data_IF_442892884172
#
_entry.id   IF_442892884172
#
_cell.length_a   1.000
_cell.length_b   1.000
_cell.length_c   1.000
_cell.angle_alpha   90.00
_cell.angle_beta   90.00
_cell.angle_gamma   90.00
#
_symmetry.space_group_name_H-M   'P 1'
#
loop_
_entity.id
_entity.type
_entity.pdbx_description
1 polymer ?
#
# COMPACT_ATOMS: atom_id res chain seq x y z
N UNK A 1 -17.55 -6.10 -24.62
CA UNK A 1 -17.10 -6.58 -22.95
C UNK A 1 -15.89 -5.57 -23.12
N UNK A 2 -16.16 -4.58 -21.87
CA UNK A 2 -15.31 -3.44 -21.36
C UNK A 2 -14.36 -3.59 -20.20
N UNK A 3 -13.03 -3.98 -20.53
CA UNK A 3 -12.24 -4.05 -19.40
C UNK A 3 -11.75 -2.68 -18.40
N UNK A 4 -13.14 -3.15 -17.76
CA UNK A 4 -12.86 -2.08 -16.51
C UNK A 4 -11.51 -2.34 -15.15
N UNK A 5 -10.57 -1.88 -15.35
CA UNK A 5 -9.29 -2.39 -14.71
C UNK A 5 -9.72 -1.71 -13.35
N UNK A 6 -9.51 -3.06 -12.44
CA UNK A 6 -10.06 -1.61 -11.25
C UNK A 6 -8.95 -0.58 -11.11
N UNK A 7 -9.53 0.49 -10.26
CA UNK A 7 -8.23 2.02 -10.26
C UNK A 7 -8.09 1.64 -8.59
N UNK A 8 -7.18 0.55 -8.53
CA UNK A 8 -6.52 0.19 -7.30
C UNK A 8 -5.89 2.06 -6.77
N UNK A 9 -6.39 2.60 -6.04
CA UNK A 9 -5.86 4.07 -5.80
C UNK A 9 -4.46 4.01 -5.30
N UNK A 10 -3.45 3.43 -5.39
CA UNK A 10 -2.05 3.52 -4.63
C UNK A 10 -1.57 5.40 -4.01
N UNK A 11 -1.86 4.86 -2.84
CA UNK A 11 -1.38 6.54 -2.28
C UNK A 11 -0.09 7.32 -2.38
N UNK A 12 -0.45 7.91 -2.83
CA UNK A 12 1.12 8.58 -3.27
C UNK A 12 1.49 9.00 -2.39
N UNK A 13 3.04 9.04 -2.09
CA UNK A 13 4.45 9.32 -0.78
C UNK A 13 3.66 10.62 -0.53
N UNK A 14 2.94 11.13 0.52
CA UNK A 14 2.29 11.88 1.21
C UNK A 14 1.01 12.52 0.78
N UNK A 15 -0.01 11.32 0.38
CA UNK A 15 -1.68 11.57 -0.03
C UNK A 15 -1.90 11.08 1.51
N UNK A 16 -2.85 11.80 1.95
CA UNK A 16 -3.37 11.68 3.49
C UNK A 16 -4.53 10.61 2.76
N UNK A 17 -4.66 9.48 3.46
CA UNK A 17 -5.92 8.48 3.36
C UNK A 17 -6.88 8.53 3.37
N UNK A 18 -7.51 9.67 4.70
CA UNK A 18 -8.09 9.68 5.51
C UNK A 18 -9.45 10.47 4.50
N UNK A 19 -9.56 10.85 3.79
CA UNK A 19 -10.47 11.22 1.84
C UNK A 19 -11.42 9.60 2.21
N UNK A 20 -10.06 8.85 1.74
CA UNK A 20 -10.71 7.47 1.29
C UNK A 20 -11.57 7.01 2.91
N UNK A 21 -11.10 6.85 3.61
CA UNK A 21 -11.79 6.54 5.34
C UNK A 21 -13.10 6.99 5.38
N UNK A 22 -12.89 8.37 5.15
CA UNK A 22 -14.27 9.06 5.58
C UNK A 22 -15.48 8.82 4.78
N UNK A 23 -15.20 8.93 3.20
CA UNK A 23 -16.34 7.77 2.23
C UNK A 23 -16.77 6.70 3.08
N UNK A 24 -15.66 5.49 2.67
CA UNK A 24 -15.91 4.47 3.82
C UNK A 24 -16.82 4.30 4.64
N UNK A 25 -16.75 5.49 6.02
CA UNK A 25 -17.43 5.39 6.74
C UNK A 25 -18.94 5.74 6.73
N UNK A 26 -18.77 7.30 5.67
CA UNK A 26 -20.35 7.40 5.42
C UNK A 26 -21.28 6.09 4.50
N UNK A 27 -20.24 5.07 3.70
CA UNK A 27 -21.13 3.96 3.17
C UNK A 27 -21.12 3.37 4.34
N UNK A 28 -20.70 3.00 5.62
CA UNK A 28 -21.14 2.11 6.65
C UNK A 28 -22.44 2.77 7.44
N UNK A 29 -22.34 3.54 7.67
CA UNK A 29 -22.77 4.79 8.18
C UNK A 29 -24.76 4.40 7.78
N UNK A 30 -24.54 5.26 6.23
CA UNK A 30 -25.92 5.17 6.00
C UNK A 30 -26.23 3.28 5.36
N UNK A 31 -25.50 2.34 5.23
CA UNK A 31 -26.07 1.09 4.77
C UNK A 31 -27.10 0.81 4.18
N UNK A 32 -27.97 1.11 5.25
CA UNK A 32 -29.44 0.45 5.55
C UNK A 32 -30.50 1.47 4.48
N UNK A 33 -30.11 2.40 4.05
CA UNK A 33 -30.86 3.56 3.28
C UNK A 33 -30.01 3.24 1.85
N UNK A 34 -28.70 2.64 2.04
CA UNK A 34 -28.39 2.17 0.36
C UNK A 34 -28.54 1.35 -0.11
N UNK A 35 -28.61 0.13 0.63
CA UNK A 35 -28.74 -0.98 0.10
C UNK A 35 -30.66 -1.06 -0.13
N UNK A 36 -31.48 -0.32 0.37
CA UNK A 36 -32.87 -0.22 0.07
C UNK A 36 -33.23 0.36 -1.31
N UNK A 37 -32.43 1.58 -1.13
CA UNK A 37 -32.69 2.45 -2.63
C UNK A 37 -31.82 2.21 -3.82
N UNK A 38 -30.15 1.85 -3.58
CA UNK A 38 -29.46 1.76 -5.16
C UNK A 38 -29.93 0.97 -5.31
N UNK A 39 -29.96 0.84 -6.64
CA UNK A 39 -29.83 -0.55 -7.56
C UNK A 39 -28.85 -0.52 -8.47
N UNK A 40 -28.26 0.60 -8.86
CA UNK A 40 -27.07 0.52 -9.99
C UNK A 40 -25.95 1.91 -9.52
N UNK A 41 -24.97 1.62 -9.90
CA UNK A 41 -23.79 3.41 -9.67
C UNK A 41 -24.45 4.05 -9.56
N UNK A 42 -25.01 4.53 -10.72
CA UNK A 42 -25.89 5.54 -10.63
C UNK A 42 -26.94 6.18 -10.05
N UNK A 43 -27.53 5.51 -9.30
CA UNK A 43 -28.40 5.77 -7.92
C UNK A 43 -27.75 5.92 -7.04
N UNK A 44 -26.03 5.07 -6.65
CA UNK A 44 -25.58 5.95 -5.94
C UNK A 44 -24.98 7.10 -5.59
N UNK A 45 -24.35 7.77 -7.08
CA UNK A 45 -23.86 8.86 -7.65
C UNK A 45 -25.07 9.60 -7.16
N UNK A 46 -26.27 9.26 -7.18
CA UNK A 46 -27.38 10.61 -7.45
C UNK A 46 -27.63 10.51 -5.88
N UNK A 47 -27.64 9.53 -4.97
CA UNK A 47 -28.12 9.60 -3.56
C UNK A 47 -26.79 10.72 -2.99
N UNK A 48 -25.96 10.54 -3.19
CA UNK A 48 -24.38 11.21 -3.09
C UNK A 48 -24.61 12.44 -3.16
N UNK A 49 -25.06 12.62 -4.83
CA UNK A 49 -25.08 14.17 -4.80
C UNK A 49 -26.64 15.04 -4.63
N UNK A 50 -27.38 14.28 -4.54
CA UNK A 50 -28.76 15.07 -3.56
C UNK A 50 -28.53 14.82 -2.24
N UNK A 51 -27.34 14.64 -1.50
CA UNK A 51 -26.91 14.99 -0.11
C UNK A 51 -28.35 14.20 0.94
N UNK A 52 -29.12 12.93 0.25
CA UNK A 52 -29.34 12.07 0.85
C UNK A 52 -28.59 11.13 1.88
N UNK A 53 -27.71 11.33 2.11
CA UNK A 53 -26.99 10.35 3.03
C UNK A 53 -26.94 11.52 4.64
N UNK A 54 -26.78 10.73 5.28
CA UNK A 54 -26.59 11.70 6.55
C UNK A 54 -25.44 11.67 7.25
N UNK A 55 -24.65 12.45 6.63
CA UNK A 55 -23.32 13.08 7.02
C UNK A 55 -22.91 13.88 8.78
N UNK A 56 -22.74 13.52 9.21
CA UNK A 56 -22.80 13.09 10.58
C UNK A 56 -20.57 13.55 10.80
N UNK A 57 -20.54 14.52 10.67
CA UNK A 57 -18.70 14.91 10.74
C UNK A 57 -18.22 13.88 11.39
N UNK A 58 -18.52 14.53 13.14
CA UNK A 58 -17.89 14.17 14.49
C UNK A 58 -17.60 12.69 14.07
N UNK A 59 -18.71 12.35 13.78
CA UNK A 59 -18.97 10.49 13.65
C UNK A 59 -18.53 9.97 12.64
N UNK A 60 -18.31 10.60 11.32
CA UNK A 60 -17.76 9.73 10.51
C UNK A 60 -16.13 9.79 10.88
N UNK A 61 -15.54 11.06 10.76
CA UNK A 61 -14.53 11.20 11.30
C UNK A 61 -13.67 10.01 12.37
N UNK A 62 -15.01 9.58 13.62
CA UNK A 62 -14.24 8.63 14.82
C UNK A 62 -14.23 7.36 13.37
N UNK A 63 -15.25 7.37 12.93
CA UNK A 63 -15.52 5.35 12.15
C UNK A 63 -14.11 5.66 11.67
N UNK A 64 -14.25 6.65 10.39
CA UNK A 64 -12.98 6.58 9.71
C UNK A 64 -11.20 6.39 10.03
N UNK A 65 -10.98 6.76 11.41
CA UNK A 65 -9.92 6.58 12.15
C UNK A 65 -10.19 5.26 12.34
N UNK A 66 -11.24 4.76 13.25
CA UNK A 66 -11.04 3.23 13.19
C UNK A 66 -11.01 2.21 12.53
N UNK A 67 -11.63 2.62 10.85
CA UNK A 67 -11.62 1.81 10.26
C UNK A 67 -9.89 1.78 9.78
N UNK A 68 -9.21 3.31 9.49
CA UNK A 68 -7.73 3.24 9.23
C UNK A 68 -6.80 2.64 10.16
N UNK A 69 -7.15 2.40 11.14
CA UNK A 69 -6.32 1.58 12.46
C UNK A 69 -6.62 0.20 12.30
N UNK A 70 -7.91 -0.03 11.84
CA UNK A 70 -8.12 -1.72 11.34
C UNK A 70 -7.01 -2.28 10.48
N UNK A 71 -7.81 -1.54 9.20
CA UNK A 71 -6.52 -1.63 8.11
C UNK A 71 -5.26 -1.63 8.33
N UNK A 72 -4.77 -0.85 8.88
CA UNK A 72 -3.45 -0.73 8.61
C UNK A 72 -2.71 -1.92 9.96
N UNK A 73 -3.50 -2.22 11.07
CA UNK A 73 -3.09 -3.32 12.16
C UNK A 73 -3.18 -4.91 11.12
N UNK A 74 -4.40 -4.84 10.19
CA UNK A 74 -4.58 -6.07 9.60
C UNK A 74 -3.16 -5.97 8.11
N UNK A 75 -3.34 -5.41 7.95
CA UNK A 75 -2.05 -5.10 6.43
C UNK A 75 -0.83 -5.16 7.13
N UNK A 76 -0.50 -4.59 8.67
CA UNK A 76 0.75 -5.01 9.33
C UNK A 76 1.23 -6.57 9.32
N UNK A 77 -0.01 -7.28 10.20
CA UNK A 77 0.07 -8.75 10.70
C UNK A 77 0.02 -9.21 9.67
N UNK A 78 -0.74 -9.10 8.44
CA UNK A 78 -0.08 -10.00 6.72
C UNK A 78 1.41 -9.70 6.54
N UNK A 79 1.93 -8.30 6.45
CA UNK A 79 3.44 -8.32 6.36
C UNK A 79 4.42 -8.84 6.94
N UNK A 80 4.24 -9.09 8.55
CA UNK A 80 5.18 -9.81 9.45
C UNK A 80 5.16 -11.56 9.07
N UNK A 81 3.89 -11.96 8.56
CA UNK A 81 4.12 -13.19 7.95
C UNK A 81 4.91 -13.52 6.54
N UNK A 82 5.13 -12.23 6.03
CA UNK A 82 5.71 -12.71 4.91
C UNK A 82 7.18 -12.60 5.27
N UNK A 83 8.04 -12.15 6.35
CA UNK A 83 9.42 -12.00 6.28
C UNK A 83 10.14 -13.29 7.07
N UNK A 84 9.44 -13.68 7.05
CA UNK A 84 9.91 -15.67 7.98
C UNK A 84 10.56 -16.49 6.66
N UNK A 85 10.28 -15.79 5.79
CA UNK A 85 10.48 -17.34 4.77
C UNK A 85 11.65 -16.33 3.66
N UNK A 86 12.43 -15.73 3.82
CA UNK A 86 13.81 -15.03 2.99
C UNK A 86 14.86 -14.89 3.63
N UNK A 87 15.43 -15.83 4.88
CA UNK A 87 16.57 -15.83 4.76
C UNK A 87 16.94 -17.40 5.28
N UNK A 88 17.40 -18.06 4.13
CA UNK A 88 18.15 -18.90 4.11
C UNK A 88 18.78 -19.36 2.87
N UNK A 89 19.46 -18.57 2.68
CA UNK A 89 20.32 -18.93 1.69
C UNK A 89 22.01 -18.57 2.02
N UNK A 90 22.98 -19.29 2.72
CA UNK A 90 24.03 -19.57 2.92
C UNK A 90 24.99 -19.08 1.53
N UNK A 91 26.20 -18.56 1.26
CA UNK A 91 27.02 -19.09 0.24
C UNK A 91 28.08 -19.56 1.22
N UNK A 92 28.61 -20.70 0.45
CA UNK A 92 29.82 -21.52 0.98
C UNK A 92 31.08 -20.69 0.84
N UNK A 93 32.14 -21.32 1.34
CA UNK A 93 33.45 -20.57 0.82
C UNK A 93 34.48 -21.66 -0.61
N UNK A 94 34.99 -20.75 -1.18
CA UNK A 94 35.20 -21.28 -2.25
C UNK A 94 36.95 -20.52 -2.77
N UNK A 95 37.88 -21.04 -2.14
CA UNK A 95 39.14 -20.99 -2.53
C UNK A 95 39.95 -20.23 -3.80
N UNK A 96 40.84 -19.93 -2.50
CA UNK A 96 42.34 -19.30 -3.40
C UNK A 96 42.60 -19.77 -4.80
N UNK A 97 43.11 -19.38 -5.58
CA UNK A 97 43.99 -19.42 -7.24
C UNK A 97 44.96 -18.28 -7.26
N UNK A 98 46.53 -18.59 -6.91
CA UNK A 98 47.51 -17.37 -7.54
C UNK A 98 47.10 -17.60 -8.80
N UNK A 99 47.49 -16.59 -9.23
CA UNK A 99 48.88 -16.49 -10.95
C UNK A 99 49.22 -15.45 -10.68
N UNK A 100 50.71 -15.27 -10.66
CA UNK A 100 51.68 -14.00 -10.46
C UNK A 100 51.89 -13.64 -12.00
N UNK A 101 52.42 -13.06 -12.52
CA UNK A 101 52.69 -12.35 -13.96
C UNK A 101 53.33 -11.07 -13.84
N UNK A 102 54.72 -11.08 -13.75
CA UNK A 102 55.74 -10.24 -13.33
C UNK A 102 55.63 -9.30 -14.79
N UNK A 103 56.06 -7.79 -14.94
CA UNK A 103 57.34 -7.76 -15.50
C UNK A 103 58.37 -6.49 -14.59
N UNK A 104 59.70 -6.95 -15.58
CA UNK A 104 60.99 -6.54 -15.22
C UNK A 104 61.57 -5.19 -15.61
N UNK A 105 62.94 -4.30 -15.28
CA UNK A 105 62.73 -3.51 -14.62
C UNK A 105 63.36 -2.29 -15.65
N UNK A 106 62.84 -0.78 -16.01
CA UNK A 106 63.99 0.48 -16.20
C UNK A 106 63.22 1.59 -15.27
N UNK A 107 64.69 2.18 -14.76
CA UNK A 107 64.66 3.05 -13.60
C UNK A 107 65.71 3.30 -12.74
N UNK A 108 66.83 3.73 -13.52
CA UNK A 108 68.10 4.05 -12.95
C UNK A 108 68.73 5.33 -13.28
N UNK A 109 68.23 6.22 -12.05
CA UNK A 109 68.90 7.64 -11.14
C UNK A 109 68.78 7.79 -9.56
N UNK A 110 69.55 7.72 -8.74
CA UNK A 110 69.99 8.22 -7.70
C UNK A 110 71.39 8.05 -7.07
N UNK A 111 72.06 8.74 -7.02
CA UNK A 111 73.31 9.29 -6.00
C UNK A 111 73.57 8.02 -5.62
#
# INVERSE_FOLDING_TARGET
>A
RTHVSPVVSSFGKGEDPLPVFCVAAILIMNRHKIMRETRSIDDMIKTFNDNQLAIRVRRCIRTAMKLRKKYMYKNQVIKIKSHTQSQNHKPAPDTESNRNGEPDPRGNSES
#
